data_IF_109270280522
#
_entry.id   IF_109270280522
#
_cell.length_a   1.000
_cell.length_b   1.000
_cell.length_c   1.000
_cell.angle_alpha   90.00
_cell.angle_beta   90.00
_cell.angle_gamma   90.00
#
_symmetry.space_group_name_H-M   'P 1'
#
loop_
_entity.id
_entity.type
_entity.pdbx_description
1 polymer ?
#
# COMPACT_ATOMS: atom_id res chain seq x y z
N UNK A 1 10.23 -21.01 -24.18
CA UNK A 1 9.50 -19.96 -24.55
C UNK A 1 8.00 -19.69 -24.81
N UNK A 2 7.55 -20.49 -25.91
CA UNK A 2 6.44 -20.40 -26.37
C UNK A 2 5.33 -20.90 -26.01
N UNK A 3 5.86 -22.16 -25.32
CA UNK A 3 4.73 -22.87 -24.58
C UNK A 3 4.23 -22.01 -23.07
N UNK A 4 5.39 -21.46 -22.47
CA UNK A 4 5.28 -20.59 -21.36
C UNK A 4 4.50 -19.66 -21.87
N UNK A 5 4.96 -18.66 -22.64
CA UNK A 5 3.90 -17.48 -22.82
C UNK A 5 2.56 -17.92 -23.15
N UNK A 6 2.25 -18.85 -24.25
CA UNK A 6 1.11 -19.34 -24.57
C UNK A 6 0.04 -19.81 -23.54
N UNK A 7 0.68 -20.18 -22.53
CA UNK A 7 0.48 -20.56 -21.15
C UNK A 7 -0.54 -19.22 -20.21
N UNK A 8 0.78 -18.89 -20.12
CA UNK A 8 0.56 -17.43 -19.48
C UNK A 8 -0.86 -16.47 -20.58
N UNK A 9 -0.69 -16.19 -21.31
CA UNK A 9 -1.57 -15.66 -22.38
C UNK A 9 -3.31 -16.30 -22.57
N UNK A 10 -3.37 -17.75 -22.29
CA UNK A 10 -4.19 -18.11 -21.82
C UNK A 10 -4.98 -17.60 -21.01
N UNK A 11 -4.29 -17.89 -19.67
CA UNK A 11 -4.42 -17.31 -17.95
C UNK A 11 -4.61 -16.06 -18.82
N UNK A 12 -4.21 -15.31 -18.04
CA UNK A 12 -4.41 -13.63 -18.52
C UNK A 12 -5.87 -13.62 -19.43
N UNK A 13 -6.53 -14.11 -20.23
CA UNK A 13 -7.60 -14.06 -20.83
C UNK A 13 -8.90 -15.09 -20.20
N UNK A 14 -8.34 -15.28 -18.86
CA UNK A 14 -9.66 -16.14 -17.62
C UNK A 14 -10.08 -14.45 -16.64
N UNK A 15 -9.24 -13.73 -16.77
CA UNK A 15 -9.76 -12.88 -15.68
C UNK A 15 -9.04 -13.06 -14.33
N UNK A 16 -8.30 -12.23 -13.54
CA UNK A 16 -7.81 -12.06 -12.48
C UNK A 16 -8.25 -13.12 -11.60
N UNK A 17 -9.58 -13.01 -11.44
CA UNK A 17 -10.01 -13.86 -10.36
C UNK A 17 -10.06 -15.64 -10.35
N UNK A 18 -9.71 -15.62 -11.60
CA UNK A 18 -9.23 -17.34 -12.27
C UNK A 18 -8.11 -17.55 -12.68
N UNK A 19 -7.34 -16.91 -13.01
CA UNK A 19 -5.85 -16.34 -12.97
C UNK A 19 -4.85 -16.68 -12.17
N UNK A 20 -4.91 -15.87 -10.77
CA UNK A 20 -4.35 -15.53 -9.64
C UNK A 20 -4.27 -16.91 -8.83
N UNK A 21 -5.82 -17.88 -8.13
CA UNK A 21 -5.86 -19.05 -8.22
C UNK A 21 -5.22 -19.89 -8.64
N UNK A 22 -5.04 -20.18 -9.98
CA UNK A 22 -4.23 -21.45 -10.89
C UNK A 22 -2.94 -21.25 -10.20
N UNK A 23 -1.99 -19.62 -10.62
CA UNK A 23 -0.71 -19.36 -10.73
C UNK A 23 -0.64 -19.28 -8.73
N UNK A 24 -0.97 -19.24 -7.86
CA UNK A 24 -0.64 -19.48 -6.57
C UNK A 24 -0.85 -21.49 -6.09
N UNK A 25 -1.66 -21.88 -6.93
CA UNK A 25 -1.92 -23.22 -6.90
C UNK A 25 -0.32 -24.17 -7.41
N UNK A 26 0.24 -23.48 -8.62
CA UNK A 26 1.27 -24.28 -9.26
C UNK A 26 2.20 -23.84 -8.69
N UNK A 27 2.49 -22.47 -8.06
CA UNK A 27 3.94 -21.88 -7.24
C UNK A 27 3.98 -22.43 -5.93
N UNK A 28 2.51 -22.64 -5.46
CA UNK A 28 2.93 -23.59 -3.93
C UNK A 28 3.12 -24.90 -4.34
N UNK A 29 3.06 -25.56 -4.66
CA UNK A 29 3.19 -26.92 -5.50
C UNK A 29 4.64 -27.11 -5.84
N UNK A 30 5.10 -26.26 -6.89
CA UNK A 30 6.89 -25.61 -7.39
C UNK A 30 7.69 -25.90 -5.92
N UNK A 31 7.33 -25.06 -4.53
CA UNK A 31 7.72 -24.90 -3.59
C UNK A 31 7.83 -26.15 -3.06
N UNK A 32 7.34 -26.77 -2.89
CA UNK A 32 7.19 -28.42 -2.68
C UNK A 32 6.22 -28.04 -1.13
N UNK A 33 4.84 -27.53 -1.17
CA UNK A 33 3.76 -27.21 -0.17
C UNK A 33 2.48 -28.80 -0.86
N UNK A 34 1.79 -29.15 -0.10
CA UNK A 34 1.09 -30.57 -0.10
C UNK A 34 -0.47 -29.49 -1.24
N UNK A 35 -0.93 -30.82 -1.89
CA UNK A 35 -1.72 -30.43 -2.99
C UNK A 35 -2.85 -30.04 -2.31
N UNK A 36 -3.71 -30.12 -1.41
CA UNK A 36 -4.94 -30.07 -0.68
C UNK A 36 -4.67 -28.60 -0.20
N UNK A 37 -3.35 -28.45 0.53
CA UNK A 37 -2.74 -26.55 1.04
C UNK A 37 -3.03 -25.35 -0.09
N UNK A 38 -2.71 -26.13 -0.92
CA UNK A 38 -1.83 -24.90 -2.51
C UNK A 38 -3.79 -24.89 -3.25
N UNK A 39 -4.03 -26.37 -3.47
CA UNK A 39 -5.90 -25.87 -4.11
C UNK A 39 -6.48 -24.68 -2.88
N UNK A 40 -6.56 -25.03 -1.50
CA UNK A 40 -7.40 -23.89 -0.94
C UNK A 40 -7.09 -22.67 -0.90
N UNK A 41 -5.28 -22.59 -1.14
CA UNK A 41 -4.77 -21.03 -0.81
C UNK A 41 -5.17 -20.42 -1.71
N UNK A 42 -5.02 -21.29 -3.15
CA UNK A 42 -5.09 -20.58 -4.50
C UNK A 42 -6.64 -20.15 -4.41
N UNK A 43 -7.90 -20.94 -4.46
CA UNK A 43 -9.54 -20.46 -4.07
C UNK A 43 -9.09 -19.33 -2.85
N UNK A 44 -8.72 -19.40 -1.85
CA UNK A 44 -8.40 -18.30 -1.25
C UNK A 44 -8.27 -16.98 -1.68
N UNK A 45 -7.19 -16.97 -2.01
CA UNK A 45 -6.99 -15.69 -3.36
C UNK A 45 -8.21 -15.43 -4.01
N UNK A 46 -8.62 -16.39 -5.04
CA UNK A 46 -10.14 -16.21 -5.50
C UNK A 46 -11.05 -15.20 -4.98
N UNK A 47 -11.40 -15.93 -3.87
CA UNK A 47 -12.57 -15.75 -3.23
C UNK A 47 -12.30 -13.82 -2.47
N UNK A 48 -10.66 -13.95 -2.56
CA UNK A 48 -10.35 -12.09 -1.88
C UNK A 48 -10.57 -11.30 -2.88
N UNK A 49 -9.93 -11.63 -3.98
CA UNK A 49 -10.49 -10.90 -5.49
C UNK A 49 -11.96 -10.40 -5.63
N UNK A 50 -12.87 -11.67 -5.56
CA UNK A 50 -14.04 -11.43 -5.96
C UNK A 50 -14.96 -10.92 -5.28
N UNK A 51 -14.51 -10.56 -3.63
CA UNK A 51 -14.75 -9.61 -2.42
C UNK A 51 -14.55 -8.38 -2.62
N UNK A 52 -13.41 -8.35 -3.20
CA UNK A 52 -12.90 -7.07 -3.34
C UNK A 52 -13.34 -6.00 -4.17
N UNK A 53 -13.83 -6.89 -6.09
CA UNK A 53 -14.27 -6.10 -6.28
C UNK A 53 -15.65 -5.94 -6.41
N UNK A 54 -16.35 -6.58 -5.60
CA UNK A 54 -17.62 -5.88 -5.03
C UNK A 54 -17.73 -5.00 -4.33
N UNK A 55 -16.62 -4.93 -3.67
CA UNK A 55 -16.92 -3.55 -2.35
C UNK A 55 -16.39 -2.03 -3.69
N UNK A 56 -15.47 -2.23 -4.57
CA UNK A 56 -15.03 -1.26 -5.45
C UNK A 56 -16.43 -1.18 -5.89
N UNK A 57 -16.80 -2.09 -6.60
CA UNK A 57 -18.61 -1.94 -7.36
C UNK A 57 -19.20 -0.93 -6.36
N UNK A 58 -19.72 -1.12 -5.83
CA UNK A 58 -20.59 -0.69 -4.02
C UNK A 58 -19.58 0.54 -3.78
N UNK A 59 -18.20 0.87 -4.06
CA UNK A 59 -17.87 2.32 -3.62
C UNK A 59 -18.37 2.88 -5.03
N UNK A 60 -18.31 2.52 -5.99
CA UNK A 60 -18.23 3.50 -7.21
C UNK A 60 -20.18 3.68 -7.13
N UNK A 61 -20.55 3.07 -7.41
CA UNK A 61 -21.94 3.21 -7.04
C UNK A 61 -22.52 3.97 -6.23
N UNK A 62 -21.87 4.42 -5.17
CA UNK A 62 -22.34 5.19 -3.91
C UNK A 62 -21.90 6.36 -3.71
N UNK A 63 -20.01 6.34 -3.91
CA UNK A 63 -20.06 7.30 -3.79
C UNK A 63 -19.45 8.48 -5.58
N UNK A 64 -19.71 7.82 -6.15
CA UNK A 64 -19.35 8.46 -7.73
C UNK A 64 -20.67 9.27 -7.93
N UNK A 65 -22.02 9.02 -7.80
CA UNK A 65 -23.00 9.65 -7.83
C UNK A 65 -23.00 11.17 -6.91
N UNK A 66 -22.08 10.54 -5.46
CA UNK A 66 -22.11 11.93 -4.73
C UNK A 66 -20.81 12.82 -5.22
N UNK A 67 -20.26 12.37 -5.71
CA UNK A 67 -18.82 13.18 -5.86
C UNK A 67 -19.10 13.82 -7.73
N UNK A 68 -19.50 12.85 -8.30
CA UNK A 68 -20.32 14.39 -9.52
C UNK A 68 -21.15 15.38 -9.30
N UNK A 69 -22.18 15.49 -8.28
CA UNK A 69 -22.99 16.33 -7.47
C UNK A 69 -22.11 17.51 -7.15
N UNK A 70 -21.04 16.72 -6.19
CA UNK A 70 -20.02 18.30 -5.91
C UNK A 70 -19.45 19.18 -7.11
N UNK A 71 -19.46 17.86 -7.97
CA UNK A 71 -18.41 18.78 -9.13
C UNK A 71 -19.61 20.10 -10.11
N UNK A 72 -21.15 18.78 -10.09
CA UNK A 72 -21.84 20.20 -10.62
C UNK A 72 -22.09 21.19 -10.21
N UNK A 73 -22.27 20.97 -8.82
CA UNK A 73 -22.75 21.89 -7.53
C UNK A 73 -21.88 23.52 -7.48
N UNK A 74 -20.24 22.24 -6.83
CA UNK A 74 -19.56 23.41 -6.49
C UNK A 74 -18.24 23.61 -7.36
N UNK A 75 -18.36 23.56 -8.70
CA UNK A 75 -17.38 23.40 -9.68
C UNK A 75 -15.52 22.48 -8.91
N UNK A 76 -15.97 21.61 -8.17
CA UNK A 76 -14.82 20.83 -7.84
C UNK A 76 -14.67 19.64 -8.98
N UNK A 77 -13.30 18.78 -9.07
CA UNK A 77 -12.63 18.37 -10.43
C UNK A 77 -12.61 16.77 -9.68
N UNK A 78 -13.38 16.64 -8.83
CA UNK A 78 -12.96 15.23 -7.85
C UNK A 78 -13.07 13.86 -8.54
N UNK A 79 -13.37 14.27 -10.01
CA UNK A 79 -13.40 12.55 -10.93
C UNK A 79 -13.26 11.47 -10.58
N UNK A 80 -12.22 11.15 -9.62
CA UNK A 80 -11.68 9.69 -9.31
C UNK A 80 -11.51 9.50 -8.24
N UNK A 81 -11.62 8.20 -7.71
CA UNK A 81 -12.29 7.77 -6.32
C UNK A 81 -11.07 6.98 -6.05
N UNK A 82 -10.48 7.19 -4.87
CA UNK A 82 -9.79 6.13 -3.89
C UNK A 82 -10.35 4.90 -3.56
N UNK A 83 -10.21 4.23 -4.51
CA UNK A 83 -10.33 2.54 -4.03
C UNK A 83 -9.53 1.93 -2.58
N UNK A 84 -8.91 2.64 -2.50
CA UNK A 84 -7.71 2.23 -1.64
C UNK A 84 -6.55 0.43 -2.02
N UNK A 85 -5.62 0.61 -1.50
CA UNK A 85 -4.34 0.05 -1.78
C UNK A 85 -4.97 -1.33 -2.09
N UNK A 86 -5.32 -2.53 -1.21
CA UNK A 86 -6.11 -3.64 -1.81
C UNK A 86 -6.51 -3.83 -3.07
N UNK A 87 -7.45 -2.76 -3.57
CA UNK A 87 -7.75 -3.09 -4.63
C UNK A 87 -6.52 -2.51 -6.00
N UNK A 88 -5.91 -1.99 -5.99
CA UNK A 88 -4.39 -1.46 -6.44
C UNK A 88 -3.72 -2.94 -6.69
N UNK A 89 -3.66 -3.55 -5.20
CA UNK A 89 -3.09 -4.75 -5.09
C UNK A 89 -3.45 -6.03 -5.97
N UNK A 90 -4.88 -6.23 -5.71
CA UNK A 90 -5.92 -6.82 -6.74
C UNK A 90 -5.31 -6.64 -8.54
N UNK A 91 -5.78 -5.44 -8.37
CA UNK A 91 -5.05 -5.27 -9.51
C UNK A 91 -3.64 -5.64 -10.19
N UNK A 92 -2.75 -5.02 -9.71
CA UNK A 92 -1.41 -5.60 -10.18
C UNK A 92 -1.30 -6.90 -10.24
N UNK A 93 -1.50 -7.84 -9.10
CA UNK A 93 -1.12 -9.10 -9.56
C UNK A 93 -2.35 -9.56 -10.58
N UNK A 94 -3.21 -9.03 -11.12
CA UNK A 94 -4.23 -9.59 -12.16
C UNK A 94 -3.42 -9.29 -13.36
N UNK A 95 -2.51 -8.57 -13.50
CA UNK A 95 -1.98 -8.17 -15.05
C UNK A 95 -0.66 -9.31 -15.17
N UNK A 96 -0.39 -9.73 -16.47
CA UNK A 96 0.61 -10.14 -17.05
C UNK A 96 2.16 -9.73 -16.05
N UNK A 97 2.63 -8.83 -15.68
CA UNK A 97 3.66 -8.65 -14.67
C UNK A 97 3.19 -9.36 -13.64
N UNK A 98 2.39 -8.60 -12.67
CA UNK A 98 1.99 -9.39 -11.48
C UNK A 98 2.37 -11.51 -11.73
N UNK A 99 1.91 -11.95 -12.94
CA UNK A 99 1.74 -13.60 -13.10
C UNK A 99 3.23 -13.45 -12.50
N UNK A 100 4.24 -12.52 -13.38
CA UNK A 100 5.42 -13.68 -13.37
C UNK A 100 6.63 -12.46 -12.18
N UNK A 101 5.79 -11.81 -10.96
CA UNK A 101 6.76 -10.87 -10.20
C UNK A 101 6.99 -11.69 -8.97
N UNK A 102 6.55 -12.69 -8.48
CA UNK A 102 7.05 -13.59 -7.55
C UNK A 102 8.04 -13.79 -7.81
N UNK A 103 8.07 -15.06 -8.91
CA UNK A 103 9.42 -15.97 -9.22
C UNK A 103 10.57 -15.29 -9.25
N UNK A 104 10.31 -13.77 -10.07
CA UNK A 104 11.15 -13.04 -10.31
C UNK A 104 11.77 -12.02 -9.14
N UNK A 105 11.29 -11.73 -8.37
CA UNK A 105 11.39 -10.96 -7.08
C UNK A 105 12.36 -12.40 -5.52
N UNK A 106 11.72 -13.29 -5.99
CA UNK A 106 12.29 -14.45 -5.41
C UNK A 106 14.00 -14.48 -5.36
N UNK A 107 13.92 -14.61 -6.96
CA UNK A 107 15.41 -15.03 -7.81
C UNK A 107 16.41 -13.70 -7.53
N UNK A 108 15.52 -12.59 -7.31
CA UNK A 108 16.20 -11.35 -7.54
C UNK A 108 16.89 -11.11 -5.95
N UNK A 109 16.11 -11.39 -5.27
CA UNK A 109 16.55 -11.38 -3.55
C UNK A 109 17.66 -12.55 -3.15
N UNK A 110 17.47 -13.85 -4.51
CA UNK A 110 18.56 -15.00 -3.57
C UNK A 110 20.24 -13.97 -4.53
N UNK A 111 19.98 -13.75 -5.60
CA UNK A 111 20.93 -13.17 -6.60
C UNK A 111 21.69 -11.76 -5.80
N UNK A 112 20.63 -10.85 -5.01
CA UNK A 112 21.43 -9.52 -4.61
C UNK A 112 22.15 -10.48 -2.73
N UNK A 113 21.41 -11.17 -2.32
CA UNK A 113 22.02 -11.71 -1.00
C UNK A 113 23.64 -12.67 -1.68
N UNK A 114 23.54 -13.18 -3.04
CA UNK A 114 24.39 -13.93 -3.53
C UNK A 114 25.85 -13.32 -3.78
N UNK A 115 24.82 -11.85 -4.24
CA UNK A 115 26.26 -10.57 -4.40
C UNK A 115 26.78 -9.71 -3.15
N UNK A 116 26.29 -9.55 -1.93
CA UNK A 116 26.81 -9.23 -1.16
C UNK A 116 25.56 -7.68 -1.13
N UNK A 117 24.65 -7.50 -2.33
CA UNK A 117 23.93 -6.45 -3.04
C UNK A 117 23.07 -6.13 -1.68
N UNK A 118 22.45 -7.39 -0.56
CA UNK A 118 21.77 -6.40 0.71
C UNK A 118 21.96 -7.96 1.07
N UNK A 119 21.45 -7.21 2.34
CA UNK A 119 21.44 -8.24 3.94
C UNK A 119 20.33 -8.50 4.16
N UNK A 120 19.26 -8.20 3.80
CA UNK A 120 17.72 -8.62 3.55
C UNK A 120 17.74 -9.85 3.27
N UNK A 121 16.53 -10.32 3.57
CA UNK A 121 16.32 -11.63 3.41
C UNK A 121 14.34 -11.09 3.30
N UNK A 122 13.96 -10.94 2.06
CA UNK A 122 12.36 -10.34 2.16
C UNK A 122 11.53 -11.58 1.96
N UNK A 123 11.14 -12.36 3.33
CA UNK A 123 9.92 -12.85 2.81
C UNK A 123 8.79 -12.34 3.25
N UNK A 124 8.03 -11.33 2.81
CA UNK A 124 6.95 -10.91 2.88
C UNK A 124 6.83 -10.78 1.45
N UNK A 125 6.37 -12.03 0.53
CA UNK A 125 5.73 -12.38 -0.55
C UNK A 125 5.07 -11.50 -0.83
N UNK A 126 3.71 -11.24 0.08
CA UNK A 126 2.26 -10.02 0.22
C UNK A 126 2.97 -9.22 -0.61
N UNK A 127 4.07 -8.61 0.24
CA UNK A 127 4.38 -6.88 -0.43
C UNK A 127 4.79 -6.62 -2.05
N UNK A 128 5.14 -8.13 -2.68
CA UNK A 128 5.94 -8.03 -3.87
C UNK A 128 4.32 -7.31 -5.17
N UNK A 129 3.39 -7.49 -4.85
CA UNK A 129 2.61 -6.97 -5.62
C UNK A 129 2.86 -5.28 -5.49
N UNK A 130 3.60 -4.22 -4.53
CA UNK A 130 4.05 -3.32 -4.57
C UNK A 130 5.23 -3.25 -6.23
N UNK A 131 6.07 -4.11 -6.23
CA UNK A 131 6.92 -4.02 -7.08
C UNK A 131 6.04 -4.38 -8.84
N UNK A 132 4.99 -5.97 -8.69
CA UNK A 132 4.27 -5.55 -9.81
C UNK A 132 3.51 -4.47 -10.26
N UNK A 133 2.95 -3.74 -9.48
CA UNK A 133 2.29 -2.65 -9.51
C UNK A 133 3.12 -1.17 -10.53
N UNK A 134 3.99 -1.52 -9.96
CA UNK A 134 5.09 -0.45 -10.77
C UNK A 134 5.53 -1.32 -12.05
N UNK A 135 5.73 -2.36 -12.18
CA UNK A 135 6.23 -3.04 -13.74
C UNK A 135 5.10 -2.77 -14.44
N UNK A 136 3.55 -3.09 -13.75
CA UNK A 136 2.35 -3.05 -14.46
C UNK A 136 2.37 -1.47 -15.41
N UNK A 137 1.95 -0.34 -14.35
CA UNK A 137 2.29 0.68 -15.12
C UNK A 137 2.97 1.18 -15.98
N UNK A 138 4.71 0.50 -16.05
CA UNK A 138 5.49 0.65 -17.08
C UNK A 138 4.89 0.03 -18.38
N UNK A 139 4.60 -1.62 -18.28
CA UNK A 139 4.18 -2.41 -19.29
C UNK A 139 2.92 -1.62 -19.97
N UNK A 140 2.15 -1.17 -19.14
CA UNK A 140 0.93 -0.48 -19.65
C UNK A 140 1.92 1.12 -20.92
N UNK A 141 2.42 1.90 -20.40
CA UNK A 141 2.94 2.66 -20.92
C UNK A 141 3.42 3.13 -22.41
N UNK A 142 4.36 1.36 -21.98
CA UNK A 142 5.25 1.08 -22.73
C UNK A 142 4.57 -0.12 -24.09
N UNK A 143 4.12 -0.65 -23.44
CA UNK A 143 3.23 -1.69 -23.93
C UNK A 143 3.96 -2.87 -24.20
N UNK A 144 5.30 -2.74 -23.54
CA UNK A 144 6.20 -4.20 -23.21
C UNK A 144 6.19 -4.43 -21.90
N UNK A 145 5.94 -6.06 -21.33
CA UNK A 145 5.99 -6.21 -20.63
C UNK A 145 7.56 -6.80 -19.88
N UNK A 146 8.23 -6.52 -20.98
CA UNK A 146 9.71 -6.68 -20.33
C UNK A 146 10.13 -5.43 -19.85
N UNK A 147 10.02 -4.42 -20.73
CA UNK A 147 10.17 -3.26 -19.67
C UNK A 147 9.42 -2.59 -18.47
N UNK A 148 8.19 -3.66 -18.10
CA UNK A 148 7.07 -3.00 -16.92
C UNK A 148 8.31 -4.57 -15.74
N UNK A 149 9.25 -5.84 -16.60
CA UNK A 149 9.44 -6.60 -15.60
C UNK A 149 10.83 -5.65 -14.72
N UNK A 150 11.44 -4.94 -16.10
CA UNK A 150 12.72 -4.40 -15.85
C UNK A 150 12.49 -3.73 -15.04
N UNK A 151 11.82 -2.64 -14.70
CA UNK A 151 11.20 -1.57 -13.85
C UNK A 151 11.01 -2.11 -12.47
N UNK A 152 10.23 -3.32 -12.20
CA UNK A 152 9.97 -3.73 -11.12
C UNK A 152 11.08 -4.51 -10.35
N UNK A 153 12.09 -4.68 -11.39
CA UNK A 153 13.34 -5.49 -10.39
C UNK A 153 14.18 -4.37 -10.28
N UNK A 154 14.30 -2.83 -10.81
CA UNK A 154 15.04 -1.91 -10.65
C UNK A 154 14.72 -1.28 -9.02
N UNK A 155 12.77 -1.50 -9.11
CA UNK A 155 11.84 -0.44 -7.64
C UNK A 155 12.72 -1.63 -6.59
N UNK A 156 12.42 -3.27 -7.01
CA UNK A 156 12.92 -4.21 -5.86
C UNK A 156 14.18 -3.74 -5.23
N UNK A 157 15.73 -3.94 -6.40
CA UNK A 157 16.70 -3.14 -5.67
C UNK A 157 16.78 -2.07 -5.38
N UNK A 158 16.01 -0.89 -5.55
CA UNK A 158 15.81 0.22 -4.75
C UNK A 158 15.34 0.11 -3.20
N UNK A 159 14.41 -0.56 -3.12
CA UNK A 159 13.30 -0.90 -2.03
C UNK A 159 14.08 -1.74 -1.27
N UNK A 160 14.87 -2.39 -1.32
CA UNK A 160 16.20 -3.43 -0.53
C UNK A 160 17.16 -2.77 -0.03
N UNK A 161 17.83 -2.14 -1.03
CA UNK A 161 18.80 -0.98 -0.74
C UNK A 161 18.50 -0.20 0.48
N UNK A 162 17.34 0.70 0.83
CA UNK A 162 16.76 1.45 1.52
C UNK A 162 16.39 0.74 2.75
N UNK A 163 15.97 -0.35 2.62
CA UNK A 163 16.05 -1.98 4.12
C UNK A 163 16.63 -1.65 4.51
N UNK A 164 18.37 -2.17 3.97
CA UNK A 164 19.53 -1.99 4.78
C UNK A 164 20.21 -0.92 5.25
N UNK A 165 20.41 0.29 4.12
CA UNK A 165 20.81 1.18 4.96
C UNK A 165 20.12 2.07 6.29
N UNK A 166 18.50 2.13 6.05
CA UNK A 166 17.83 2.23 7.42
C UNK A 166 17.78 0.96 8.33
N UNK A 167 18.21 -0.07 8.36
CA UNK A 167 18.03 -1.55 9.18
C UNK A 167 18.42 -0.72 10.42
N UNK A 168 19.67 0.00 10.47
CA UNK A 168 20.23 -0.39 11.99
C UNK A 168 19.56 0.98 12.88
N UNK A 169 18.64 2.11 11.98
CA UNK A 169 18.17 3.11 12.41
C UNK A 169 16.86 2.47 13.22
N UNK A 170 16.32 1.72 12.41
CA UNK A 170 14.64 1.12 12.60
C UNK A 170 15.02 -0.18 14.06
N UNK A 171 16.02 -0.92 14.08
CA UNK A 171 16.58 -1.62 15.22
C UNK A 171 16.61 -0.30 16.10
N UNK A 172 17.33 0.40 16.63
CA UNK A 172 17.07 1.65 17.14
C UNK A 172 16.03 2.01 17.98
N UNK A 173 15.61 2.32 16.91
CA UNK A 173 14.30 3.38 17.36
C UNK A 173 13.08 2.78 17.60
N UNK A 174 12.90 1.25 16.83
CA UNK A 174 11.47 0.74 17.83
C UNK A 174 11.98 -0.65 18.11
N UNK A 175 13.63 -0.97 18.20
CA UNK A 175 13.37 -1.89 19.77
C UNK A 175 13.34 -2.98 18.98
N UNK A 176 13.18 -3.29 17.49
CA UNK A 176 13.60 -4.90 16.66
C UNK A 176 14.47 -5.09 16.17
N UNK A 177 15.71 -5.54 17.24
CA UNK A 177 16.56 -5.98 16.55
C UNK A 177 16.68 -7.46 15.59
N UNK A 178 17.29 -7.21 14.31
CA UNK A 178 17.60 -8.42 13.13
C UNK A 178 16.50 -7.72 12.30
N UNK A 179 15.64 -6.93 12.34
CA UNK A 179 14.65 -6.64 11.35
C UNK A 179 15.09 -6.02 10.14
N UNK A 180 14.60 -5.37 8.95
CA UNK A 180 14.29 -4.31 7.87
C UNK A 180 12.77 -4.38 7.52
N UNK A 181 12.93 -2.98 6.69
CA UNK A 181 11.63 -3.38 6.23
C UNK A 181 11.40 -2.93 4.80
N UNK A 182 11.90 -3.96 4.11
CA UNK A 182 11.37 -3.95 2.54
C UNK A 182 10.24 -3.78 2.01
N UNK A 183 9.57 -2.48 2.56
CA UNK A 183 8.12 -2.22 2.71
C UNK A 183 7.81 -1.32 1.26
N UNK A 184 7.77 -1.60 0.26
CA UNK A 184 8.16 -0.68 -0.98
C UNK A 184 7.34 0.88 -0.79
N UNK A 185 5.98 1.04 -0.18
CA UNK A 185 5.92 2.08 0.26
C UNK A 185 5.87 3.19 1.30
N UNK A 186 5.81 2.86 1.83
CA UNK A 186 7.12 3.02 3.59
C UNK A 186 8.42 3.75 2.99
N UNK A 187 9.44 2.24 2.39
CA UNK A 187 10.74 2.63 2.16
C UNK A 187 10.73 3.88 1.23
N UNK A 188 9.41 3.94 0.16
CA UNK A 188 9.96 5.36 -0.93
C UNK A 188 9.75 6.60 -0.49
N UNK A 189 9.28 7.16 0.81
CA UNK A 189 9.19 8.07 1.70
C UNK A 189 10.81 8.22 2.65
N UNK A 190 11.47 7.30 2.45
CA UNK A 190 12.30 7.87 3.46
C UNK A 190 13.60 8.32 3.04
N UNK A 191 13.76 8.62 1.59
CA UNK A 191 15.26 9.14 0.95
C UNK A 191 14.28 10.53 0.82
N UNK A 192 13.01 11.16 0.70
CA UNK A 192 12.21 12.20 0.85
C UNK A 192 12.47 12.85 2.25
N UNK A 193 12.11 11.99 2.83
CA UNK A 193 12.13 12.40 4.18
C UNK A 193 13.40 12.88 4.99
N UNK A 194 14.38 12.39 4.42
CA UNK A 194 15.95 12.18 4.95
C UNK A 194 15.84 14.06 4.17
N UNK A 195 15.40 14.07 2.97
CA UNK A 195 16.18 15.44 2.66
C UNK A 195 15.32 16.47 2.68
N UNK A 196 13.79 16.34 3.05
CA UNK A 196 12.97 17.45 3.82
C UNK A 196 13.77 17.43 4.82
N UNK A 197 14.24 16.68 6.06
CA UNK A 197 14.47 16.81 7.87
C UNK A 197 15.52 18.04 7.81
N UNK A 198 16.73 17.41 6.68
CA UNK A 198 17.91 18.24 6.36
C UNK A 198 17.30 20.09 5.93
N UNK A 199 16.69 20.15 5.38
CA UNK A 199 15.99 21.22 4.57
C UNK A 199 15.98 21.92 6.00
N UNK A 200 14.79 21.51 6.83
CA UNK A 200 13.99 22.21 8.13
C UNK A 200 15.27 22.50 8.91
N UNK A 201 16.40 21.70 9.20
CA UNK A 201 17.27 21.85 9.57
C UNK A 201 18.33 23.13 9.62
N UNK A 202 17.97 23.86 8.13
CA UNK A 202 19.28 24.53 8.24
C UNK A 202 18.09 25.97 8.43
N UNK A 203 17.09 25.96 8.64
CA UNK A 203 15.93 27.16 8.52
C UNK A 203 15.84 27.16 9.84
N UNK A 204 16.20 28.51 10.20
CA UNK A 204 16.92 28.87 11.82
C UNK A 204 15.36 28.94 12.51
N UNK A 205 15.12 28.91 13.63
CA UNK A 205 14.18 28.62 14.47
C UNK A 205 12.72 27.85 14.36
N UNK A 206 12.96 27.27 13.04
CA UNK A 206 12.19 25.96 12.98
C UNK A 206 12.61 24.90 13.34
N UNK A 207 13.61 24.42 12.84
CA UNK A 207 14.82 23.67 13.59
C UNK A 207 14.46 23.09 14.79
N UNK A 208 14.79 24.54 15.82
CA UNK A 208 14.46 24.33 17.13
C UNK A 208 13.12 23.78 17.73
N UNK A 209 12.30 23.96 16.83
CA UNK A 209 11.07 23.30 16.82
C UNK A 209 10.35 21.44 17.28
N UNK A 210 10.18 21.34 18.73
CA UNK A 210 9.73 19.93 19.07
C UNK A 210 8.79 19.87 19.76
N UNK A 211 7.35 19.38 18.56
CA UNK A 211 6.60 19.09 19.83
C UNK A 211 6.08 17.48 20.08
N UNK A 212 6.27 17.52 20.84
CA UNK A 212 6.11 15.94 21.49
C UNK A 212 3.89 16.04 21.36
N UNK A 213 4.17 14.91 19.94
CA UNK A 213 2.73 14.28 19.29
C UNK A 213 2.17 13.68 20.02
N UNK A 214 2.72 12.78 21.24
CA UNK A 214 2.44 11.86 22.33
C UNK A 214 0.89 12.18 23.01
N UNK A 215 0.94 13.18 23.25
CA UNK A 215 -0.53 14.11 23.92
C UNK A 215 -1.40 14.16 22.98
N UNK A 216 -1.62 13.54 21.89
CA UNK A 216 -2.69 13.41 21.14
C UNK A 216 -3.18 12.61 21.04
N UNK A 217 -2.44 11.28 21.06
CA UNK A 217 -2.96 9.93 21.28
C UNK A 217 -4.02 9.62 22.24
N UNK A 218 -3.91 10.01 23.33
CA UNK A 218 -4.85 10.14 24.29
C UNK A 218 -6.26 10.54 24.27
N UNK A 219 -6.50 11.05 23.13
CA UNK A 219 -7.85 11.74 23.61
C UNK A 219 -9.18 11.41 22.51
N UNK A 220 -8.74 10.88 21.58
CA UNK A 220 -9.64 10.80 20.62
C UNK A 220 -9.80 8.88 19.90
N UNK A 221 -9.83 8.25 21.11
CA UNK A 221 -10.03 6.56 20.35
C UNK A 221 -10.52 5.98 19.71
N UNK A 222 -12.04 6.67 19.60
CA UNK A 222 -12.94 6.06 18.97
C UNK A 222 -13.31 6.51 17.38
N UNK A 223 -12.39 8.12 17.36
CA UNK A 223 -12.09 8.26 15.82
C UNK A 223 -11.53 7.77 15.34
N UNK A 224 -10.45 6.96 15.36
CA UNK A 224 -9.76 6.19 14.95
C UNK A 224 -9.81 5.05 13.71
N UNK A 225 -11.55 4.33 14.74
CA UNK A 225 -12.02 3.01 13.92
C UNK A 225 -12.24 3.11 12.76
N UNK A 226 -11.98 2.75 11.63
CA UNK A 226 -12.38 2.11 10.38
C UNK A 226 -13.87 2.64 9.97
N UNK A 227 -14.95 1.82 10.75
CA UNK A 227 -16.38 2.02 10.68
C UNK A 227 -16.54 3.39 10.78
N UNK A 228 -16.13 4.10 11.95
CA UNK A 228 -16.79 5.27 12.23
C UNK A 228 -15.94 6.58 11.12
N UNK A 229 -14.54 6.13 10.83
CA UNK A 229 -13.80 6.68 9.77
C UNK A 229 -14.97 7.14 8.72
N UNK A 230 -15.26 5.90 8.00
CA UNK A 230 -15.77 5.62 6.86
C UNK A 230 -17.00 6.89 7.00
N UNK A 231 -18.18 5.90 8.17
CA UNK A 231 -19.19 6.60 8.30
C UNK A 231 -19.87 8.31 8.33
N UNK A 232 -18.34 9.06 9.18
CA UNK A 232 -18.52 10.49 9.56
C UNK A 232 -17.91 11.25 7.87
N UNK A 233 -17.04 10.34 7.30
CA UNK A 233 -16.66 10.73 6.44
C UNK A 233 -17.60 10.41 4.83
N UNK A 234 -18.93 9.31 4.81
CA UNK A 234 -19.49 9.24 4.16
C UNK A 234 -20.94 10.42 3.90
N UNK A 235 -21.02 10.32 5.78
CA UNK A 235 -21.99 11.44 5.81
C UNK A 235 -21.65 12.90 5.94
N UNK A 236 -20.53 13.48 5.78
CA UNK A 236 -20.09 14.69 5.34
C UNK A 236 -20.18 14.97 4.13
N UNK A 237 -19.64 14.26 3.37
CA UNK A 237 -19.73 13.81 1.95
C UNK A 237 -21.28 14.06 1.31
N UNK A 238 -22.20 12.97 2.14
CA UNK A 238 -23.27 13.18 1.46
C UNK A 238 -24.13 14.87 1.72
N UNK A 239 -24.15 14.96 2.67
CA UNK A 239 -24.69 16.39 3.30
C UNK A 239 -24.11 17.17 2.67
N UNK A 240 -22.95 17.20 1.94
CA UNK A 240 -22.01 18.36 0.76
C UNK A 240 -22.96 18.21 -0.61
N UNK A 241 -22.95 17.60 -0.77
CA UNK A 241 -23.33 16.72 -2.18
C UNK A 241 -24.63 16.73 -2.29
N UNK A 242 -25.58 16.69 -1.70
CA UNK A 242 -26.92 16.71 -1.70
C UNK A 242 -27.79 17.61 -0.68
N UNK A 243 -27.25 17.92 -0.03
CA UNK A 243 -27.75 18.52 1.02
C UNK A 243 -28.59 18.18 1.96
N UNK A 244 -29.26 18.86 3.37
CA UNK A 244 -29.58 18.63 4.41
C UNK A 244 -31.05 18.20 4.50
N UNK A 245 -31.50 18.25 3.05
CA UNK A 245 -32.93 17.62 2.36
C UNK A 245 -32.81 16.29 2.64
N UNK A 246 -31.77 15.62 2.04
CA UNK A 246 -32.05 14.48 1.22
C UNK A 246 -31.22 13.21 2.46
N UNK A 247 -32.02 13.24 3.66
CA UNK A 247 -31.37 12.70 4.83
C UNK A 247 -31.60 11.02 4.84
N UNK A 248 -32.38 10.23 3.33
CA UNK A 248 -32.32 9.05 3.94
C UNK A 248 -30.96 8.64 2.67
N UNK A 249 -30.28 9.65 1.59
CA UNK A 249 -29.53 9.42 0.64
C UNK A 249 -27.98 9.38 1.75
N UNK A 250 -27.97 10.83 2.06
CA UNK A 250 -26.89 11.15 3.03
C UNK A 250 -26.41 9.92 4.06
N UNK A 251 -27.55 9.75 4.56
CA UNK A 251 -27.21 8.56 5.73
C UNK A 251 -26.87 7.27 5.11
N UNK A 252 -27.66 6.46 3.91
CA UNK A 252 -27.33 5.30 3.16
C UNK A 252 -25.48 5.15 2.48
N UNK A 253 -25.51 6.71 2.06
CA UNK A 253 -23.86 6.78 1.77
C UNK A 253 -22.93 6.42 3.22
N UNK A 254 -23.62 7.47 4.48
CA UNK A 254 -22.74 7.16 5.32
C UNK A 254 -22.43 6.09 5.98
N UNK A 255 -23.68 4.91 6.00
CA UNK A 255 -23.49 3.13 6.60
C UNK A 255 -22.57 2.40 4.78
N UNK A 256 -22.87 2.80 4.17
CA UNK A 256 -22.27 2.04 3.10
C UNK A 256 -20.75 2.49 3.05
N UNK A 257 -20.34 3.89 3.09
CA UNK A 257 -18.79 3.79 2.98
C UNK A 257 -18.28 3.26 4.67
N UNK A 258 -19.23 3.59 5.40
CA UNK A 258 -18.47 2.76 6.95
C UNK A 258 -17.91 1.46 7.11
N UNK A 259 -19.30 0.47 5.82
CA UNK A 259 -18.83 -0.83 5.64
C UNK A 259 -18.19 -0.88 4.76
N UNK A 260 -17.83 -0.51 4.01
CA UNK A 260 -16.60 -0.76 2.76
C UNK A 260 -15.01 -0.56 3.60
N UNK A 261 -15.06 0.54 4.18
CA UNK A 261 -13.44 0.74 5.52
C UNK A 261 -13.64 -0.65 6.13
N UNK A 262 -14.91 -1.06 6.52
CA UNK A 262 -14.63 -2.78 7.26
C UNK A 262 -14.27 -3.80 6.45
N UNK A 263 -14.82 -4.08 5.78
CA UNK A 263 -14.95 -4.70 4.79
C UNK A 263 -13.46 -5.09 3.41
N UNK A 264 -13.29 -3.76 3.08
CA UNK A 264 -11.63 -4.11 2.25
C UNK A 264 -10.77 -4.68 2.87
N UNK A 265 -10.37 -4.41 4.22
CA UNK A 265 -9.37 -5.01 4.56
C UNK A 265 -9.31 -6.82 4.94
N UNK A 266 -10.94 -6.91 5.09
CA UNK A 266 -11.93 -8.31 5.32
C UNK A 266 -11.12 -9.62 4.24
N UNK A 267 -11.18 -8.93 2.99
CA UNK A 267 -11.32 -9.23 1.53
C UNK A 267 -9.92 -9.25 1.34
N UNK A 268 -8.91 -8.40 1.38
CA UNK A 268 -7.67 -8.25 1.37
C UNK A 268 -7.08 -9.52 2.10
N UNK A 269 -7.26 -9.60 3.24
CA UNK A 269 -6.79 -10.33 4.64
C UNK A 269 -6.98 -11.91 3.79
N UNK A 270 -8.11 -12.33 3.20
CA UNK A 270 -8.21 -13.24 2.44
C UNK A 270 -6.68 -13.87 1.05
N UNK A 271 -6.81 -12.87 0.55
CA UNK A 271 -5.26 -12.87 -0.06
C UNK A 271 -4.50 -13.08 0.47
N UNK A 272 -4.00 -12.20 1.72
CA UNK A 272 -2.90 -12.55 2.60
C UNK A 272 -2.34 -13.70 2.72
N UNK A 273 -3.49 -14.35 3.55
CA UNK A 273 -3.97 -15.81 4.07
C UNK A 273 -3.29 -17.23 2.77
N UNK A 274 -3.93 -16.95 1.23
CA UNK A 274 -3.80 -17.44 0.64
C UNK A 274 -2.24 -17.51 -0.22
N UNK A 275 -1.70 -16.90 0.26
CA UNK A 275 -0.10 -16.86 -0.11
C UNK A 275 0.66 -16.99 1.00
N UNK A 276 0.25 -17.15 2.45
CA UNK A 276 1.20 -17.86 3.45
C UNK A 276 1.81 -19.09 3.46
N UNK A 277 1.06 -20.20 2.61
CA UNK A 277 1.93 -21.42 2.18
C UNK A 277 3.07 -21.30 0.73
N UNK A 278 3.25 -20.04 -0.04
CA UNK A 278 4.22 -19.69 -0.80
C UNK A 278 5.02 -19.33 0.47
N UNK A 279 4.88 -18.11 0.98
CA UNK A 279 5.58 -17.50 2.07
C UNK A 279 6.84 -18.48 2.74
N UNK A 280 5.76 -18.76 3.21
CA UNK A 280 6.56 -20.53 4.50
C UNK A 280 7.43 -20.80 3.51
N UNK A 281 7.41 -21.67 2.54
CA UNK A 281 8.24 -22.65 1.46
C UNK A 281 8.78 -21.63 1.01
N UNK A 282 9.41 -20.76 0.21
CA UNK A 282 10.20 -19.56 0.13
C UNK A 282 11.14 -19.30 1.33
N UNK A 283 10.46 -19.03 2.50
CA UNK A 283 11.19 -18.61 3.72
C UNK A 283 12.01 -20.09 4.05
N UNK A 284 11.35 -21.17 4.65
CA UNK A 284 12.86 -22.33 4.69
C UNK A 284 13.59 -22.62 3.64
N UNK A 285 13.20 -22.27 2.42
CA UNK A 285 14.13 -22.57 1.33
C UNK A 285 15.29 -21.59 1.23
N UNK A 286 15.34 -20.13 1.66
CA UNK A 286 16.00 -19.24 1.89
C UNK A 286 16.96 -19.47 3.24
N UNK A 287 16.50 -19.50 4.55
CA UNK A 287 16.97 -19.97 5.27
C UNK A 287 18.16 -20.74 5.50
N UNK A 288 17.69 -21.96 4.70
CA UNK A 288 18.61 -23.44 4.39
C UNK A 288 19.59 -23.08 3.67
N UNK A 289 19.13 -22.01 2.60
CA UNK A 289 20.88 -22.21 2.24
C UNK A 289 21.37 -20.94 2.53
N UNK A 290 20.99 -19.63 3.31
CA UNK A 290 21.79 -18.50 3.63
C UNK A 290 21.77 -18.58 5.11
N UNK A 291 22.17 -19.63 5.72
CA UNK A 291 21.87 -19.82 7.59
C UNK A 291 23.59 -19.08 7.70
N UNK A 292 24.25 -19.40 7.03
CA UNK A 292 25.85 -19.61 7.19
C UNK A 292 26.19 -17.81 7.10
N UNK A 293 25.88 -17.01 7.26
CA UNK A 293 26.03 -15.57 7.16
C UNK A 293 25.80 -14.81 8.46
N UNK A 294 27.11 -13.91 8.75
CA UNK A 294 27.01 -13.54 10.14
C UNK A 294 25.77 -12.30 10.36
N UNK A 295 25.42 -12.05 9.66
CA UNK A 295 24.56 -10.91 9.51
C UNK A 295 23.61 -10.79 8.46
N UNK A 296 22.04 -10.88 8.76
CA UNK A 296 20.83 -11.34 7.67
C UNK A 296 20.03 -10.76 8.86
N UNK A 297 19.40 -9.25 7.93
CA UNK A 297 18.41 -9.04 8.57
C UNK A 297 16.88 -9.88 7.84
N UNK A 298 15.93 -10.27 8.52
CA UNK A 298 14.53 -10.53 8.21
C UNK A 298 13.62 -9.08 7.55
N UNK A 299 13.13 -9.34 6.59
CA UNK A 299 12.56 -8.63 5.64
C UNK A 299 11.20 -8.66 5.90
N UNK A 300 10.37 -7.58 6.71
CA UNK A 300 9.09 -7.49 7.45
C UNK A 300 8.12 -6.42 6.48
N UNK A 301 6.82 -6.98 6.95
CA UNK A 301 5.89 -5.76 6.79
C UNK A 301 5.89 -4.34 7.51
N UNK A 302 5.86 -2.99 7.04
CA UNK A 302 5.73 -2.44 7.89
C UNK A 302 4.82 -2.10 8.77
N UNK A 303 4.15 -2.75 8.99
CA UNK A 303 3.00 -2.92 9.94
C UNK A 303 3.49 -3.29 11.51
N UNK A 304 4.46 -3.92 11.57
CA UNK A 304 5.27 -4.29 12.71
C UNK A 304 5.73 -2.55 13.55
N UNK A 305 5.75 -1.65 12.86
CA UNK A 305 6.12 -0.20 13.29
C UNK A 305 5.21 1.02 13.35
N UNK A 306 4.22 0.36 13.21
CA UNK A 306 2.77 1.33 13.27
C UNK A 306 2.39 1.96 14.58
N UNK A 307 2.50 0.74 15.39
CA UNK A 307 1.93 1.38 16.86
C UNK A 307 3.07 2.31 17.62
N UNK A 308 3.51 3.07 16.85
CA UNK A 308 4.36 4.25 17.81
C UNK A 308 3.91 5.65 17.50
N UNK A 309 3.60 6.17 19.33
CA UNK A 309 2.33 7.27 19.36
C UNK A 309 2.30 8.59 18.17
N UNK A 310 3.85 8.89 18.05
CA UNK A 310 3.68 9.37 17.24
C UNK A 310 3.65 9.81 15.88
N UNK A 311 3.42 8.41 15.42
CA UNK A 311 2.90 8.07 13.86
C UNK A 311 1.70 8.14 14.06
N UNK A 312 0.74 7.35 15.04
CA UNK A 312 -0.86 7.25 14.90
C UNK A 312 -1.28 8.82 14.81
N UNK A 313 -0.31 10.10 16.17
CA UNK A 313 -1.12 10.83 16.26
C UNK A 313 -0.97 11.91 15.43
N UNK A 314 0.14 11.82 14.99
CA UNK A 314 0.67 12.70 12.91
C UNK A 314 -0.72 12.03 12.26
N UNK A 315 -0.52 10.74 11.95
CA UNK A 315 -1.87 10.22 11.03
C UNK A 315 -3.32 11.06 11.45
N UNK A 316 -3.52 10.75 12.45
CA UNK A 316 -4.99 11.53 12.76
C UNK A 316 -5.04 12.95 12.17
N UNK A 317 -4.15 13.78 12.67
CA UNK A 317 -3.98 15.50 12.26
C UNK A 317 -4.11 15.40 10.63
N UNK A 318 -3.24 14.12 9.95
CA UNK A 318 -3.38 14.46 8.36
C UNK A 318 -4.50 14.14 7.64
N UNK A 319 -5.50 13.08 8.82
CA UNK A 319 -6.24 12.47 8.07
C UNK A 319 -7.56 13.87 7.31
N UNK A 320 -8.19 14.04 8.31
CA UNK A 320 -8.71 15.82 7.69
C UNK A 320 -8.36 16.75 7.08
N UNK A 321 -7.00 16.87 6.71
CA UNK A 321 -6.51 18.17 6.14
C UNK A 321 -6.23 17.35 4.69
N UNK A 322 -6.09 15.76 4.85
CA UNK A 322 -5.81 14.91 3.45
C UNK A 322 -7.28 15.66 2.76
N UNK A 323 -8.61 15.46 3.69
CA UNK A 323 -10.01 15.67 2.96
C UNK A 323 -10.07 16.83 2.40
N UNK A 324 -9.15 17.91 3.19
CA UNK A 324 -9.30 19.40 2.97
C UNK A 324 -8.70 19.98 1.55
N UNK A 325 -7.15 19.34 1.58
CA UNK A 325 -6.46 19.24 0.63
C UNK A 325 -6.93 18.86 -0.77
N UNK A 326 -7.83 17.74 -0.55
CA UNK A 326 -8.33 17.15 -1.67
C UNK A 326 -9.57 18.21 -2.35
N UNK A 327 -10.00 19.29 -1.83
CA UNK A 327 -10.86 20.00 -2.33
C UNK A 327 -10.24 21.49 -3.15
N UNK A 328 -9.28 21.55 -1.81
CA UNK A 328 -8.90 23.12 -2.33
C UNK A 328 -7.66 23.02 -3.42
N UNK A 329 -7.18 21.62 -3.02
CA UNK A 329 -5.42 21.60 -3.54
C UNK A 329 -5.94 21.86 -5.59
N UNK A 330 -4.64 22.96 -6.14
CA UNK A 330 -5.50 22.96 -7.73
C UNK A 330 -4.75 21.55 -8.39
N UNK A 331 -5.33 21.40 -9.73
CA UNK A 331 -5.02 19.82 -10.27
C UNK A 331 -5.23 18.92 -10.00
N UNK A 332 -5.76 18.52 -8.22
CA UNK A 332 -6.40 17.51 -7.61
C UNK A 332 -7.84 17.02 -8.34
N UNK A 333 -7.81 15.51 -8.60
CA UNK A 333 -8.90 15.35 -8.93
C UNK A 333 -9.18 13.65 -8.18
N UNK A 334 -8.42 13.47 -7.18
CA UNK A 334 -9.02 12.45 -6.61
C UNK A 334 -9.15 12.79 -5.14
N UNK A 335 -10.52 12.21 -4.63
CA UNK A 335 -11.29 12.03 -3.98
C UNK A 335 -10.75 11.18 -2.93
N UNK A 336 -10.08 11.39 -1.77
CA UNK A 336 -9.00 10.19 -1.15
C UNK A 336 -10.12 9.45 0.40
N UNK A 337 -10.02 8.45 -0.18
CA UNK A 337 -11.34 7.86 1.03
C UNK A 337 -10.57 6.61 1.42
N UNK A 338 -10.29 5.11 1.04
CA UNK A 338 -9.68 4.24 1.54
C UNK A 338 -8.28 4.41 2.15
N UNK A 339 -7.71 4.88 1.08
CA UNK A 339 -6.25 4.92 1.82
C UNK A 339 -5.99 6.12 2.51
N UNK A 340 -6.65 6.41 3.09
CA UNK A 340 -7.33 7.37 4.50
C UNK A 340 -6.14 6.98 5.70
N UNK A 341 -6.96 5.25 5.64
CA UNK A 341 -6.24 4.58 7.02
C UNK A 341 -5.37 3.74 6.56
N UNK A 342 -4.26 3.94 5.67
CA UNK A 342 -2.78 3.94 5.05
C UNK A 342 -1.99 5.36 5.61
N UNK A 343 -2.51 6.56 5.96
CA UNK A 343 -1.34 7.14 6.61
C UNK A 343 -0.34 7.19 7.34
N UNK A 344 -0.65 6.29 7.96
CA UNK A 344 -0.33 6.14 9.36
C UNK A 344 1.52 4.76 8.87
N UNK A 345 0.99 3.94 7.82
CA UNK A 345 1.85 3.54 7.08
C UNK A 345 3.36 4.16 6.34
N UNK A 346 2.75 5.61 5.83
CA UNK A 346 3.52 6.23 4.95
C UNK A 346 4.64 7.49 6.11
N UNK A 347 4.21 6.92 7.57
CA UNK A 347 5.21 7.77 8.48
C UNK A 347 5.80 6.79 8.86
N UNK A 348 5.92 5.41 9.01
CA UNK A 348 6.80 4.68 9.50
C UNK A 348 8.09 4.74 8.94
N UNK A 349 8.75 5.16 8.06
CA UNK A 349 10.03 5.73 7.60
C UNK A 349 10.40 7.33 8.08
N UNK A 350 9.07 7.62 7.83
CA UNK A 350 9.10 9.67 8.33
C UNK A 350 9.26 9.69 9.60
N UNK A 351 8.87 9.11 10.85
CA UNK A 351 9.17 9.38 12.29
C UNK A 351 10.46 8.85 12.90
N UNK A 352 11.19 7.72 12.34
CA UNK A 352 12.28 7.15 12.96
C UNK A 352 13.66 8.73 12.06
N UNK A 353 13.37 8.80 11.15
CA UNK A 353 14.10 10.00 10.34
C UNK A 353 14.13 11.32 11.40
N UNK A 354 13.18 11.57 11.43
CA UNK A 354 12.80 12.74 12.39
C UNK A 354 12.79 12.54 13.77
N UNK A 355 13.71 12.01 14.26
CA UNK A 355 14.45 11.16 15.79
C UNK A 355 12.26 11.31 16.94
N UNK A 356 11.68 11.09 16.20
CA UNK A 356 10.22 11.13 17.05
C UNK A 356 9.70 13.03 16.94
N UNK A 357 10.37 13.72 16.24
CA UNK A 357 9.82 15.12 16.57
C UNK A 357 8.21 14.85 15.99
N UNK A 358 7.31 15.42 16.21
CA UNK A 358 5.53 15.67 15.58
C UNK A 358 5.93 16.85 14.83
N UNK A 359 6.32 17.90 14.89
CA UNK A 359 6.42 18.81 14.32
C UNK A 359 7.04 18.71 13.01
N UNK A 360 7.94 18.15 12.56
CA UNK A 360 8.78 17.56 11.66
C UNK A 360 8.04 16.51 10.77
N UNK A 361 7.74 15.68 11.52
CA UNK A 361 6.87 14.93 11.04
C UNK A 361 5.58 15.11 10.35
N UNK A 362 4.87 15.80 10.60
CA UNK A 362 3.95 16.66 10.59
C UNK A 362 3.78 17.32 8.87
N UNK A 363 4.78 18.08 8.85
CA UNK A 363 5.56 19.43 7.80
C UNK A 363 5.87 18.17 6.34
N UNK A 364 6.42 16.94 6.76
CA UNK A 364 6.95 16.36 5.87
C UNK A 364 5.97 15.12 5.31
N UNK A 365 5.31 14.69 6.08
CA UNK A 365 3.68 14.01 5.86
C UNK A 365 2.61 14.86 4.99
N UNK A 366 2.40 15.81 5.62
CA UNK A 366 1.76 17.17 4.63
C UNK A 366 2.40 17.41 3.06
N UNK A 367 3.58 17.55 3.33
CA UNK A 367 4.21 17.59 1.90
C UNK A 367 3.81 16.36 0.97
N UNK A 368 4.00 15.40 1.45
CA UNK A 368 4.50 14.06 0.87
C UNK A 368 2.68 13.90 0.35
N UNK A 369 1.87 13.86 1.29
CA UNK A 369 0.56 13.52 0.74
C UNK A 369 0.18 14.66 -0.05
N UNK A 370 0.55 16.17 -0.62
CA UNK A 370 0.08 17.18 -1.04
C UNK A 370 0.78 16.84 -2.26
N UNK A 371 1.74 16.52 -2.79
CA UNK A 371 2.19 15.86 -3.95
C UNK A 371 1.75 14.13 -4.31
N UNK A 372 1.58 13.75 -3.05
CA UNK A 372 0.81 12.34 -3.77
C UNK A 372 -0.73 12.54 -4.23
N UNK A 373 -1.29 13.48 -3.98
CA UNK A 373 -2.95 13.51 -4.22
C UNK A 373 -2.53 14.25 -6.18
N UNK A 374 -1.29 15.12 -6.22
CA UNK A 374 -1.23 15.52 -7.94
C UNK A 374 -0.79 14.66 -8.78
N UNK A 375 0.09 13.38 -8.00
CA UNK A 375 0.94 12.29 -8.60
C UNK A 375 -0.17 11.03 -8.75
N UNK A 376 -1.00 10.82 -7.88
CA UNK A 376 -2.28 10.08 -7.78
C UNK A 376 -2.93 10.20 -8.94
N UNK A 377 -3.32 11.93 -8.83
CA UNK A 377 -4.70 12.62 -10.35
C UNK A 377 -3.88 12.10 -11.48
N UNK A 378 -2.48 12.40 -11.65
CA UNK A 378 -1.76 11.97 -13.36
C UNK A 378 -1.59 10.55 -13.37
N UNK A 379 -2.13 9.58 -12.52
CA UNK A 379 -1.51 8.04 -12.37
C UNK A 379 -2.82 7.84 -13.03
N UNK A 380 -4.26 8.01 -12.33
CA UNK A 380 -5.49 7.62 -12.31
C UNK A 380 -5.67 6.88 -13.98
N UNK A 381 -5.41 7.86 -14.85
CA UNK A 381 -5.96 7.35 -16.16
C UNK A 381 -4.87 5.89 -16.53
N UNK A 382 -4.04 5.39 -15.44
CA UNK A 382 -3.41 3.83 -15.81
C UNK A 382 -3.77 2.99 -14.98
N UNK A 383 -5.28 3.85 -14.24
CA UNK A 383 -5.73 2.26 -13.33
C UNK A 383 -7.23 2.11 -13.40
N UNK A 384 -7.80 3.21 -14.46
CA UNK A 384 -9.38 2.88 -14.74
C UNK A 384 -9.11 1.91 -16.30
#
# INVERSE_FOLDING_TARGET
MEFIANFFNTLSSLGASVMMPIIILVFALVLGAKFGESLRAGLMVGVGFIGLNLIIGLLGDSLGPATQAMVDTYGLQLNVIDVGWPASAAIAFGTQVGAFIIPVCLLLNIVMLATNTTETVNIDIWNFWRFAFTGSLVAILTGSIGWGIFASVINMIIVMVIADVTAPMFEEYNGLPGISIPHGFSAAFAPIAWVLNKIIDFIPGVNKIDIDATVLENKMGVFGEPLLVGTIIGLVVGMVAYGFGEYKTYLTLAITMGACLVLIPKMAALLMEGLIPVSDAAQEFIQKKFSKRDKIYIGLNSAVALGHPVTLSVALLLTPITLLLAVILPGNQVMPFADLAVIPFMLVFIVPICRGNGFRTFIIGLIIITVGLLISTNLAPLQT
#
